data_IF_896664061515
#
_entry.id   IF_896664061515
#
_cell.length_a   1.000
_cell.length_b   1.000
_cell.length_c   1.000
_cell.angle_alpha   90.00
_cell.angle_beta   90.00
_cell.angle_gamma   90.00
#
_symmetry.space_group_name_H-M   'P 1'
#
loop_
_entity.id
_entity.type
_entity.pdbx_description
1 polymer ?
#
# COMPACT_ATOMS: atom_id res chain seq x y z
N UNK A 1 10.02 14.65 3.68
CA UNK A 1 9.34 15.05 4.66
C UNK A 1 9.07 13.07 5.32
N UNK A 2 8.16 13.50 6.62
CA UNK A 2 8.16 12.65 7.78
C UNK A 2 6.59 12.31 7.62
N UNK A 3 6.19 11.38 6.74
CA UNK A 3 4.72 11.11 7.23
C UNK A 3 4.26 10.31 8.34
N UNK A 4 3.09 10.79 8.67
CA UNK A 4 2.35 10.23 9.72
C UNK A 4 1.55 8.88 9.30
N UNK A 5 1.25 8.22 10.61
CA UNK A 5 0.26 7.27 10.47
C UNK A 5 -1.00 7.15 10.15
N UNK A 6 -1.41 8.18 10.31
CA UNK A 6 -2.22 8.89 9.93
C UNK A 6 -2.87 9.05 8.82
N UNK A 7 -1.93 9.15 8.19
CA UNK A 7 -1.74 9.58 6.71
C UNK A 7 -2.29 8.10 6.07
N UNK A 8 -1.96 7.01 6.59
CA UNK A 8 -2.11 5.58 5.73
C UNK A 8 -3.82 5.33 6.11
N UNK A 9 -4.18 5.14 4.75
CA UNK A 9 -5.82 4.63 4.62
C UNK A 9 -6.11 3.30 5.15
N UNK A 10 -7.21 3.58 6.11
CA UNK A 10 -7.69 2.56 6.73
C UNK A 10 -7.01 2.13 8.33
N UNK A 11 -6.58 3.10 8.73
CA UNK A 11 -6.47 3.02 10.18
C UNK A 11 -6.68 4.19 11.18
N UNK A 12 -7.70 3.23 11.39
CA UNK A 12 -9.18 4.21 12.16
C UNK A 12 -8.15 4.69 13.39
N UNK A 13 -8.73 5.78 14.36
CA UNK A 13 -7.82 6.25 15.39
C UNK A 13 -7.92 5.80 16.26
N UNK A 14 -8.67 4.94 16.71
CA UNK A 14 -8.49 3.71 17.97
C UNK A 14 -6.82 2.88 17.62
N UNK A 15 -7.08 2.67 16.59
CA UNK A 15 -5.51 1.90 15.94
C UNK A 15 -4.48 3.05 15.78
N UNK A 16 -4.37 4.23 15.64
CA UNK A 16 -3.29 5.46 15.37
C UNK A 16 -3.36 5.16 17.48
N UNK A 17 -3.89 5.40 18.29
CA UNK A 17 -3.65 5.37 19.71
C UNK A 17 -3.06 4.51 20.11
N UNK A 18 -3.42 3.24 19.62
CA UNK A 18 -2.57 2.02 20.42
C UNK A 18 -0.90 1.90 19.13
N UNK A 19 -0.74 2.50 17.99
CA UNK A 19 0.72 2.51 17.69
C UNK A 19 1.18 3.21 18.92
N UNK A 20 1.02 4.34 18.70
CA UNK A 20 1.21 5.72 19.32
C UNK A 20 1.92 5.40 20.56
N UNK A 21 0.86 4.81 21.29
CA UNK A 21 1.39 3.93 22.92
C UNK A 21 2.20 2.71 22.56
N UNK A 22 2.67 2.16 21.21
CA UNK A 22 3.65 1.54 21.21
C UNK A 22 5.18 2.61 20.68
N UNK A 23 5.07 3.47 20.68
CA UNK A 23 6.17 4.63 19.94
C UNK A 23 6.27 4.79 18.81
N UNK A 24 5.23 4.34 17.64
CA UNK A 24 4.71 4.15 16.01
C UNK A 24 3.98 5.57 15.97
N UNK A 25 4.73 6.80 15.36
CA UNK A 25 3.96 7.88 15.43
C UNK A 25 4.16 8.03 13.60
N UNK A 26 4.95 7.81 12.96
CA UNK A 26 5.68 8.13 11.61
C UNK A 26 5.67 6.51 10.94
N UNK A 27 5.57 6.97 9.53
CA UNK A 27 5.38 5.73 8.30
C UNK A 27 7.21 5.48 8.75
N UNK A 28 7.63 5.76 9.09
CA UNK A 28 9.39 5.61 9.18
C UNK A 28 9.65 4.37 10.20
N UNK A 29 9.07 4.62 11.52
CA UNK A 29 8.75 4.01 12.61
C UNK A 29 8.24 2.79 12.29
N UNK A 30 6.80 2.61 11.70
CA UNK A 30 6.17 1.80 11.65
C UNK A 30 7.00 0.56 10.50
N UNK A 31 7.20 1.12 9.06
CA UNK A 31 7.72 0.30 8.37
C UNK A 31 9.45 -0.19 8.80
N UNK A 32 9.93 0.39 9.77
CA UNK A 32 11.26 -0.06 10.82
C UNK A 32 10.98 -1.57 11.70
N UNK A 33 9.58 -1.38 12.54
CA UNK A 33 8.86 -2.12 13.18
C UNK A 33 8.37 -3.83 12.64
N UNK A 34 7.84 -3.20 10.85
CA UNK A 34 7.02 -3.93 10.71
C UNK A 34 7.57 -4.97 9.85
N UNK A 35 8.80 -4.13 9.04
CA UNK A 35 9.55 -4.55 7.84
C UNK A 35 9.55 -6.55 8.15
N UNK A 36 9.91 -6.81 8.99
CA UNK A 36 10.23 -8.26 9.29
C UNK A 36 8.87 -9.31 9.47
N UNK A 37 8.73 -10.42 9.06
CA UNK A 37 7.40 -11.63 9.72
C UNK A 37 6.95 -11.30 10.78
N UNK A 38 7.92 -11.04 12.02
CA UNK A 38 8.26 -10.98 13.31
C UNK A 38 7.95 -9.86 13.78
N UNK A 39 7.99 -8.91 13.20
CA UNK A 39 7.43 -8.01 13.57
C UNK A 39 6.13 -7.40 13.51
N UNK A 40 5.44 -7.84 12.47
CA UNK A 40 3.99 -7.89 11.88
C UNK A 40 3.14 -8.86 12.81
N UNK A 41 4.21 -10.01 13.47
CA UNK A 41 3.26 -10.79 14.13
C UNK A 41 3.11 -9.51 15.60
N UNK A 42 4.39 -9.38 16.12
CA UNK A 42 4.92 -8.98 17.24
C UNK A 42 3.17 -7.49 17.57
N UNK A 43 3.87 -6.82 16.38
CA UNK A 43 2.54 -5.75 16.13
C UNK A 43 0.99 -5.44 16.43
N UNK A 44 0.76 -7.03 15.57
CA UNK A 44 -0.71 -7.48 15.35
C UNK A 44 -1.08 -7.77 16.86
N UNK A 45 -0.21 -8.73 17.53
CA UNK A 45 -0.72 -9.00 19.21
C UNK A 45 -0.75 -7.97 19.93
N UNK A 46 -0.14 -7.02 19.57
CA UNK A 46 0.41 -5.67 20.85
C UNK A 46 -0.57 -4.69 20.27
N UNK A 47 -1.56 -5.17 19.21
CA UNK A 47 -2.95 -3.40 18.69
C UNK A 47 -4.10 -4.44 18.81
N UNK A 48 -3.76 -5.70 18.99
CA UNK A 48 -5.27 -6.88 18.71
C UNK A 48 -5.87 -7.15 17.26
N UNK A 49 -5.00 -7.05 16.10
CA UNK A 49 -5.67 -6.99 15.03
C UNK A 49 -5.30 -8.26 14.57
N UNK A 50 -5.60 -8.49 13.26
CA UNK A 50 -5.20 -9.65 12.09
C UNK A 50 -3.71 -9.39 11.43
N UNK A 51 -2.95 -9.87 11.15
CA UNK A 51 -1.60 -9.90 10.84
C UNK A 51 -1.63 -9.25 9.28
N UNK A 52 -2.63 -9.41 9.09
CA UNK A 52 -2.91 -9.13 7.60
C UNK A 52 -3.40 -7.80 7.39
N UNK A 53 -3.80 -7.20 8.40
CA UNK A 53 -4.19 -5.76 9.02
C UNK A 53 -2.60 -5.15 8.69
N UNK A 54 -1.62 -5.22 9.52
CA UNK A 54 -0.77 -4.88 9.52
C UNK A 54 0.07 -5.04 8.75
N UNK A 55 0.12 -5.75 8.11
CA UNK A 55 1.23 -6.43 6.17
C UNK A 55 0.62 -5.38 5.26
N UNK A 56 -0.96 -4.79 5.25
CA UNK A 56 -1.59 -3.81 4.34
C UNK A 56 -0.74 -2.65 4.96
N UNK A 57 -1.15 -2.28 6.29
CA UNK A 57 -0.68 -0.61 6.65
C UNK A 57 0.50 -0.98 6.41
N UNK A 58 1.40 -1.61 6.02
CA UNK A 58 2.86 -1.45 6.26
C UNK A 58 3.55 -1.17 4.76
N UNK A 59 2.55 -2.55 4.28
CA UNK A 59 2.90 -2.11 2.48
C UNK A 59 2.77 -0.91 2.15
N UNK A 60 1.24 -0.21 2.65
CA UNK A 60 1.06 0.76 2.13
C UNK A 60 1.80 2.20 2.69
N UNK A 61 2.40 1.74 3.86
CA UNK A 61 3.40 2.62 4.36
C UNK A 61 4.87 2.56 3.20
N UNK A 62 4.90 1.46 2.54
CA UNK A 62 6.10 1.22 1.58
C UNK A 62 5.72 2.42 0.76
N UNK A 63 4.86 2.32 0.25
CA UNK A 63 4.46 3.43 -1.13
C UNK A 63 4.98 4.81 -0.94
N UNK A 64 4.45 5.02 0.58
CA UNK A 64 4.97 6.64 1.26
C UNK A 64 6.47 7.27 0.94
N UNK A 65 7.39 6.25 0.46
CA UNK A 65 8.21 6.59 -0.15
C UNK A 65 9.20 7.38 -1.29
N UNK A 66 7.59 7.07 -2.19
CA UNK A 66 7.67 7.41 -3.55
C UNK A 66 7.03 8.71 -3.22
N UNK A 67 7.90 9.87 -3.89
CA UNK A 67 8.06 11.44 -3.23
C UNK A 67 6.61 11.78 -4.21
N UNK A 68 5.56 12.08 -3.78
CA UNK A 68 4.26 12.57 -4.88
C UNK A 68 3.12 11.62 -4.54
N UNK A 69 3.89 10.22 -3.75
CA UNK A 69 2.75 9.41 -3.41
C UNK A 69 1.98 9.33 -2.04
N UNK A 70 1.31 10.10 -1.82
CA UNK A 70 0.34 10.07 -0.09
C UNK A 70 -0.77 9.55 0.01
N UNK A 71 -1.74 9.59 0.43
CA UNK A 71 -2.46 8.76 1.19
C UNK A 71 -4.00 8.45 -0.35
N UNK A 72 -4.04 9.38 -0.96
CA UNK A 72 -4.86 9.55 -2.26
C UNK A 72 -4.43 8.38 -3.38
N UNK A 73 -3.33 8.49 -3.74
CA UNK A 73 -2.74 7.93 -4.41
C UNK A 73 -2.20 6.49 -4.16
N UNK A 74 -1.80 6.03 -2.94
CA UNK A 74 -1.27 5.28 -2.27
C UNK A 74 -2.64 3.92 -2.10
N UNK A 75 -3.62 4.63 -2.17
CA UNK A 75 -5.29 3.45 -1.94
C UNK A 75 -5.57 3.38 -3.76
N UNK A 76 -5.62 4.81 -4.44
CA UNK A 76 -5.24 3.95 -5.99
C UNK A 76 -4.54 3.09 -6.34
N UNK A 77 -3.30 3.14 -5.99
CA UNK A 77 -2.83 2.17 -6.34
C UNK A 77 -2.94 0.48 -5.45
N UNK A 78 -3.15 0.49 -4.30
CA UNK A 78 -3.66 -0.61 -3.61
C UNK A 78 -5.24 -1.08 -4.29
N UNK A 79 -5.99 -0.34 -5.04
CA UNK A 79 -6.97 -0.36 -5.52
C UNK A 79 -6.79 -1.28 -6.88
N UNK A 80 -5.78 -0.89 -7.74
CA UNK A 80 -4.75 -1.42 -8.42
C UNK A 80 -3.75 -2.42 -7.98
N UNK A 81 -4.31 -3.06 -7.06
CA UNK A 81 -3.14 -4.30 -6.60
C UNK A 81 -1.38 -3.52 -6.56
N UNK A 82 -1.39 -2.73 -6.73
CA UNK A 82 0.19 -1.99 -6.52
C UNK A 82 -0.06 -1.38 -5.23
N UNK A 83 0.51 -2.36 -4.04
CA UNK A 83 0.65 -2.03 -2.46
C UNK A 83 1.90 -2.22 -2.40
N UNK A 84 3.25 -2.20 -2.94
CA UNK A 84 4.69 -2.18 -2.23
C UNK A 84 5.09 -1.33 -3.16
N UNK A 85 6.41 -0.64 -3.15
CA UNK A 85 7.61 -0.30 -4.24
C UNK A 85 8.03 -1.18 -4.73
N UNK A 86 8.35 -2.58 -4.93
CA UNK A 86 8.19 -3.74 -5.47
C UNK A 86 7.14 -3.57 -6.64
N UNK A 87 6.76 -3.89 -5.95
CA UNK A 87 5.01 -3.60 -7.28
C UNK A 87 5.45 -2.84 -8.27
N UNK A 88 5.04 -1.64 -8.10
CA UNK A 88 5.47 -0.21 -8.54
C UNK A 88 6.45 -0.35 -9.79
N UNK A 89 8.13 -0.96 -8.84
CA UNK A 89 9.43 -0.52 -9.83
C UNK A 89 8.90 -1.88 -11.22
N UNK A 90 8.16 -2.54 -10.99
CA UNK A 90 7.85 -3.68 -11.58
C UNK A 90 6.58 -3.95 -12.79
N UNK A 91 6.05 -2.41 -12.74
CA UNK A 91 4.96 -1.85 -12.81
C UNK A 91 5.33 -1.15 -14.73
N UNK A 92 4.95 -1.62 -15.53
CA UNK A 92 4.27 -0.49 -16.68
C UNK A 92 3.55 0.59 -16.56
N UNK A 93 4.20 1.66 -17.39
CA UNK A 93 3.72 2.96 -16.85
C UNK A 93 2.28 2.83 -17.78
N UNK A 94 2.10 3.02 -19.08
CA UNK A 94 0.82 2.84 -19.49
C UNK A 94 0.01 2.02 -18.93
N UNK A 95 0.44 0.80 -18.77
CA UNK A 95 -0.75 -0.44 -18.73
C UNK A 95 -1.47 0.17 -16.93
N UNK A 96 -0.36 0.28 -16.28
CA UNK A 96 -1.17 0.95 -15.02
C UNK A 96 -1.92 1.82 -15.35
N UNK A 97 -1.38 2.94 -15.35
CA UNK A 97 -2.61 4.44 -16.01
C UNK A 97 -3.64 3.82 -16.31
N UNK A 98 -4.17 2.76 -17.52
CA UNK A 98 -4.96 1.76 -18.06
C UNK A 98 -6.46 1.55 -16.56
N UNK A 99 -5.35 1.28 -15.99
CA UNK A 99 -5.78 0.03 -14.76
C UNK A 99 -6.55 1.11 -13.96
N UNK A 100 -5.73 2.17 -13.27
CA UNK A 100 -5.82 3.19 -12.49
C UNK A 100 -7.01 3.94 -13.02
N UNK A 101 -7.59 4.62 -14.46
CA UNK A 101 -8.40 5.11 -15.08
C UNK A 101 -9.91 4.54 -14.63
N UNK A 102 -9.97 2.79 -14.74
CA UNK A 102 -10.96 2.03 -15.44
C UNK A 102 -11.52 1.79 -13.56
N UNK A 103 -10.64 1.69 -12.88
CA UNK A 103 -10.69 1.80 -11.30
C UNK A 103 -11.51 2.88 -10.94
N UNK A 104 -10.64 4.14 -11.26
CA UNK A 104 -11.52 5.22 -10.64
C UNK A 104 -12.63 5.50 -11.46
N UNK A 105 -13.10 5.14 -12.79
CA UNK A 105 -14.28 5.30 -13.44
C UNK A 105 -15.48 4.08 -12.26
N UNK A 106 -14.87 2.92 -12.28
CA UNK A 106 -15.88 2.40 -11.33
C UNK A 106 -16.25 3.08 -9.47
N UNK A 107 -15.33 3.22 -9.06
CA UNK A 107 -15.02 3.54 -7.56
C UNK A 107 -14.33 5.38 -7.38
N UNK A 108 -14.45 5.70 -8.21
CA UNK A 108 -15.17 7.28 -7.53
C UNK A 108 -13.65 7.54 -6.73
N UNK A 109 -12.18 6.97 -6.83
CA UNK A 109 -11.52 7.11 -5.70
C UNK A 109 -11.11 8.43 -5.58
N UNK A 110 -10.45 9.28 -6.52
CA UNK A 110 -9.77 10.40 -6.67
C UNK A 110 -10.54 11.24 -7.53
N UNK A 111 -10.61 12.31 -7.13
CA UNK A 111 -11.18 13.86 -8.43
C UNK A 111 -9.76 14.38 -9.54
N UNK A 112 -8.65 13.59 -9.34
CA UNK A 112 -7.48 13.89 -10.13
C UNK A 112 -6.46 12.74 -10.14
N UNK A 113 -6.65 11.85 -11.07
CA UNK A 113 -5.93 10.90 -11.37
C UNK A 113 -4.11 11.23 -11.97
N UNK A 114 -3.56 10.31 -11.49
CA UNK A 114 -1.60 10.69 -11.66
C UNK A 114 -1.67 11.07 -13.39
N UNK A 115 -1.03 11.66 -13.77
CA UNK A 115 -0.46 12.08 -15.53
C UNK A 115 0.54 10.39 -15.97
N UNK A 116 0.53 9.86 -16.81
CA UNK A 116 1.53 9.00 -17.40
C UNK A 116 3.17 9.54 -16.66
N UNK A 117 3.57 10.71 -17.04
CA UNK A 117 4.55 10.94 -16.49
C UNK A 117 5.25 10.63 -14.94
N UNK A 118 4.16 11.31 -14.56
CA UNK A 118 3.73 11.45 -12.59
C UNK A 118 4.24 9.56 -12.52
N UNK A 119 3.40 8.53 -13.30
CA UNK A 119 3.44 7.28 -12.95
C UNK A 119 4.73 6.70 -13.23
N UNK A 120 5.33 7.51 -14.24
CA UNK A 120 6.67 7.15 -14.85
C UNK A 120 7.62 7.69 -13.92
N UNK A 121 7.63 8.42 -13.79
CA UNK A 121 8.09 9.34 -11.73
C UNK A 121 8.44 8.13 -11.11
N UNK A 122 7.27 7.84 -10.26
CA UNK A 122 7.32 6.85 -9.27
C UNK A 122 7.75 5.97 -9.47
N UNK A 123 7.63 4.92 -11.04
CA UNK A 123 8.58 3.99 -11.07
C UNK A 123 9.79 3.97 -11.32
N UNK A 124 10.44 5.04 -11.84
CA UNK A 124 11.63 5.40 -11.71
C UNK A 124 12.03 5.84 -10.05
N UNK A 125 11.64 6.24 -9.02
CA UNK A 125 11.72 6.32 -7.92
C UNK A 125 12.19 4.62 -7.36
N UNK A 126 10.62 4.26 -7.76
CA UNK A 126 10.97 2.52 -7.26
C UNK A 126 11.74 2.05 -7.45
N UNK A 127 12.25 1.49 -8.81
CA UNK A 127 13.45 0.95 -8.74
C UNK A 127 14.83 1.63 -8.44
N UNK A 128 15.22 2.61 -7.77
CA UNK A 128 16.11 3.12 -7.34
C UNK A 128 15.93 3.54 -6.08
N UNK A 129 15.22 2.43 -5.26
CA UNK A 129 15.11 2.23 -3.64
C UNK A 129 15.69 0.63 -3.00
N UNK A 130 15.88 0.44 -1.99
CA UNK A 130 16.27 -0.52 -1.90
C UNK A 130 14.29 -1.15 -1.22
N UNK A 131 14.48 -2.45 -1.65
CA UNK A 131 12.76 -2.89 -0.98
C UNK A 131 12.97 -3.34 0.44
N UNK A 132 12.11 -2.64 1.01
CA UNK A 132 12.14 -2.50 2.41
C UNK A 132 11.10 -3.54 3.03
N UNK A 133 10.00 -3.94 1.98
CA UNK A 133 9.17 -5.05 2.18
C UNK A 133 9.42 -6.11 0.99
N UNK A 134 10.45 -7.16 1.26
CA UNK A 134 9.97 -8.37 0.55
C UNK A 134 8.79 -9.17 0.83
N UNK A 135 7.78 -9.28 -0.02
CA UNK A 135 6.66 -10.02 -0.12
C UNK A 135 7.06 -11.33 -0.71
N UNK A 136 7.79 -12.09 0.33
CA UNK A 136 7.86 -13.39 0.14
C UNK A 136 6.99 -13.84 1.84
N UNK A 137 5.68 -14.46 0.69
CA UNK A 137 4.76 -15.60 1.35
C UNK A 137 3.82 -15.34 1.98
N UNK A 138 2.70 -14.99 1.65
CA UNK A 138 0.62 -15.38 1.77
C UNK A 138 0.37 -15.19 0.60
N UNK A 139 0.47 -16.12 -0.60
CA UNK A 139 0.00 -16.29 -2.10
C UNK A 139 -1.25 -18.11 -0.96
N UNK A 140 -1.79 -17.62 0.16
CA UNK A 140 -2.76 -18.68 -0.13
C UNK A 140 -3.58 -18.51 -0.76
N UNK A 141 -3.56 -18.98 -2.56
CA UNK A 141 -4.61 -18.66 -3.27
C UNK A 141 -5.36 -19.34 -3.09
N UNK A 142 -6.57 -19.22 -2.06
CA UNK A 142 -8.11 -20.16 -2.25
C UNK A 142 -9.02 -18.73 -2.01
N UNK A 143 -8.78 -17.48 -1.71
CA UNK A 143 -10.00 -16.60 -1.74
C UNK A 143 -9.84 -15.57 -2.64
N UNK A 144 -9.46 -15.77 -4.24
CA UNK A 144 -9.80 -14.78 -4.78
C UNK A 144 -10.62 -15.84 -6.37
N UNK A 145 -11.61 -16.41 -5.54
CA UNK A 145 -12.76 -16.79 -6.17
C UNK A 145 -14.52 -16.19 -6.25
N UNK A 146 -14.63 -15.13 -5.96
CA UNK A 146 -15.42 -14.41 -5.48
C UNK A 146 -15.79 -13.31 -6.52
N UNK A 147 -14.96 -12.68 -7.71
CA UNK A 147 -14.78 -11.52 -9.14
C UNK A 147 -14.81 -12.38 -10.11
N UNK A 148 -14.99 -13.70 -10.16
CA UNK A 148 -15.27 -13.95 -11.64
C UNK A 148 -16.95 -14.48 -12.41
N UNK A 149 -17.82 -12.82 -12.04
CA UNK A 149 -18.68 -13.69 -12.78
C UNK A 149 -18.99 -12.35 -13.80
N UNK A 150 -19.13 -12.89 -15.16
CA UNK A 150 -19.98 -12.24 -16.26
C UNK A 150 -18.66 -11.35 -17.05
N UNK A 151 -17.53 -11.38 -18.13
CA UNK A 151 -18.21 -11.19 -19.13
C UNK A 151 -17.30 -12.13 -20.18
N UNK A 152 -18.71 -12.32 -20.33
CA UNK A 152 -18.53 -13.03 -21.97
C UNK A 152 -19.78 -12.55 -22.69
N UNK A 153 -19.59 -12.24 -23.35
CA UNK A 153 -20.59 -11.48 -24.85
C UNK A 153 -20.25 -11.11 -25.99
#
# INVERSE_FOLDING_TARGET
MQHQIEEIDGISLNYINKLEKLGITTVETLLDKGSSARGRDELATAIGVAKSTILRWINLADLFQIQGVGQGYSKLLEAAEIDTVDKLSNSSSEVLYIKLVKINEERELLQKLPSLAQLEDWIIQAKNRPAIVQEKQLINHQNYSDWSIEWCD
#
